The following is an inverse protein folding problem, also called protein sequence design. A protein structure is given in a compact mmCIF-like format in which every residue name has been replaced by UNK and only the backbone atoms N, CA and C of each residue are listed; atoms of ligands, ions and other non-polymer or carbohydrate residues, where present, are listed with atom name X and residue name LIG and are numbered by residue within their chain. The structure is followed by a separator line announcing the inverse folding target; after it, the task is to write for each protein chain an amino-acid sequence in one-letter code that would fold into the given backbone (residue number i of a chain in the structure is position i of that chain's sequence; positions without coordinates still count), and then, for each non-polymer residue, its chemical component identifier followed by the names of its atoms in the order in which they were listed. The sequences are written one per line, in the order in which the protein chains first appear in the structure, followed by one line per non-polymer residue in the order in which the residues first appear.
data_IF_811682979325
#
_entry.id   IF_811682979325
#
_cell.length_a   1.000
_cell.length_b   1.000
_cell.length_c   1.000
_cell.angle_alpha   90.00
_cell.angle_beta   90.00
_cell.angle_gamma   90.00
#
_symmetry.space_group_name_H-M   'P 1'
#
loop_
_entity.id
_entity.type
_entity.pdbx_description
1 polymer ?
#
# COMPACT_ATOMS: atom_id res chain seq x y z
N UNK A 1 -9.18 -29.96 34.99
CA UNK A 1 -8.77 -30.42 33.38
C UNK A 1 -8.31 -29.56 32.82
N UNK A 2 -6.69 -29.38 32.91
CA UNK A 2 -5.56 -28.38 32.91
C UNK A 2 -5.51 -28.53 31.41
N UNK A 3 -6.23 -27.46 30.40
CA UNK A 3 -6.04 -27.47 29.01
C UNK A 3 -4.61 -27.28 28.53
N UNK A 4 -3.81 -28.39 27.81
CA UNK A 4 -2.44 -28.21 27.41
C UNK A 4 -2.79 -27.55 26.07
N UNK A 5 -1.94 -26.19 25.97
CA UNK A 5 -2.07 -25.35 24.82
C UNK A 5 -1.13 -26.09 24.19
N UNK A 6 -1.73 -26.25 23.09
CA UNK A 6 -1.03 -26.97 21.69
C UNK A 6 0.23 -25.49 21.50
N UNK A 7 1.60 -25.75 21.00
CA UNK A 7 2.62 -24.76 20.90
C UNK A 7 1.67 -24.14 19.42
N UNK A 8 1.36 -22.97 19.07
CA UNK A 8 1.30 -22.78 17.58
C UNK A 8 2.49 -23.32 17.11
N UNK A 9 2.20 -23.46 15.62
CA UNK A 9 2.97 -23.86 14.11
C UNK A 9 3.91 -22.74 14.21
N UNK A 10 5.32 -22.66 14.41
CA UNK A 10 6.12 -22.15 13.75
C UNK A 10 6.24 -21.50 12.28
N UNK A 11 5.92 -20.59 11.82
CA UNK A 11 6.02 -20.32 9.94
C UNK A 11 7.19 -21.46 10.16
N UNK A 12 6.71 -22.11 8.79
CA UNK A 12 7.43 -22.59 8.35
C UNK A 12 8.46 -21.74 7.23
N UNK A 13 9.82 -21.83 7.60
CA UNK A 13 10.94 -21.25 6.86
C UNK A 13 10.70 -20.55 5.24
N UNK A 14 9.99 -21.57 4.81
CA UNK A 14 9.18 -21.01 3.44
C UNK A 14 8.27 -20.51 3.19
N UNK A 15 7.12 -20.58 4.09
CA UNK A 15 6.40 -19.34 4.06
C UNK A 15 6.82 -17.99 4.30
N UNK A 16 8.02 -17.68 5.48
CA UNK A 16 8.43 -16.72 5.94
C UNK A 16 9.12 -16.05 4.28
N UNK A 17 10.34 -16.67 3.58
CA UNK A 17 10.57 -16.18 2.40
C UNK A 17 9.50 -16.29 1.75
N UNK A 18 8.51 -16.95 0.94
CA UNK A 18 7.15 -16.47 0.39
C UNK A 18 6.65 -15.09 0.27
N UNK A 19 6.51 -14.82 1.87
CA UNK A 19 6.18 -13.36 1.74
C UNK A 19 7.14 -11.94 1.84
N UNK A 20 8.33 -12.43 1.88
CA UNK A 20 9.49 -11.62 1.80
C UNK A 20 9.75 -11.39 -0.12
N UNK A 21 9.68 -12.81 -0.56
CA UNK A 21 9.78 -12.62 -2.17
C UNK A 21 8.59 -11.48 -2.47
N UNK A 22 7.31 -11.76 -2.08
CA UNK A 22 6.15 -11.04 -2.23
C UNK A 22 6.21 -9.34 -1.89
N UNK A 23 6.78 -9.81 -0.64
CA UNK A 23 6.76 -7.69 -0.67
C UNK A 23 7.97 -7.48 -1.53
N UNK A 24 9.15 -7.82 -1.61
CA UNK A 24 10.10 -7.30 -2.79
C UNK A 24 9.38 -7.24 -4.10
N UNK A 25 8.55 -8.56 -4.63
CA UNK A 25 8.28 -7.99 -6.18
C UNK A 25 7.22 -6.86 -5.93
N UNK A 26 5.75 -6.73 -4.96
CA UNK A 26 5.42 -5.49 -4.67
C UNK A 26 6.12 -4.16 -4.53
N UNK A 27 7.24 -3.95 -4.20
CA UNK A 27 8.37 -3.33 -3.97
C UNK A 27 8.72 -2.91 -5.40
N UNK A 28 9.15 -4.06 -6.54
CA UNK A 28 10.13 -3.90 -7.25
C UNK A 28 8.98 -3.07 -8.62
N UNK A 29 7.65 -3.77 -8.25
CA UNK A 29 6.31 -3.31 -9.25
C UNK A 29 6.06 -2.04 -9.07
N UNK A 30 5.54 -1.36 -7.70
CA UNK A 30 5.95 -0.07 -7.20
C UNK A 30 7.03 0.96 -8.32
N UNK A 31 8.47 0.68 -7.75
CA UNK A 31 9.23 1.35 -8.60
C UNK A 31 9.38 1.40 -10.24
N UNK A 32 8.99 0.25 -10.79
CA UNK A 32 8.38 0.09 -12.07
C UNK A 32 7.67 1.22 -12.61
N UNK A 33 6.12 0.78 -12.11
CA UNK A 33 5.18 1.34 -12.68
C UNK A 33 5.59 2.82 -12.26
N UNK A 34 5.73 2.97 -11.33
CA UNK A 34 6.48 4.99 -11.19
C UNK A 34 7.58 5.31 -11.55
N UNK A 35 7.71 4.64 -12.34
CA UNK A 35 9.93 5.15 -12.47
C UNK A 35 9.89 6.42 -13.39
N UNK A 36 8.90 5.92 -14.56
CA UNK A 36 8.78 7.31 -15.93
C UNK A 36 7.80 8.46 -15.54
N UNK A 37 6.94 8.48 -14.03
CA UNK A 37 5.84 9.20 -14.01
C UNK A 37 6.40 9.83 -12.82
N UNK A 38 7.64 9.47 -11.75
CA UNK A 38 7.97 10.13 -10.39
C UNK A 38 8.87 10.26 -10.10
N UNK A 39 9.89 9.13 -10.08
CA UNK A 39 10.96 8.78 -10.02
C UNK A 39 12.40 9.90 -11.07
N UNK A 40 11.69 9.35 -12.14
CA UNK A 40 12.77 9.30 -13.72
C UNK A 40 12.21 10.85 -14.15
N UNK A 41 11.37 11.10 -13.76
CA UNK A 41 10.37 11.77 -14.31
C UNK A 41 11.20 13.78 -15.52
N UNK A 42 11.96 13.76 -14.79
CA UNK A 42 13.13 14.90 -14.57
C UNK A 42 13.96 14.69 -16.10
N UNK A 43 14.50 12.90 -16.35
CA UNK A 43 14.69 12.83 -17.49
C UNK A 43 13.71 12.17 -18.65
N UNK A 44 12.61 12.15 -18.49
CA UNK A 44 11.28 11.86 -19.78
C UNK A 44 11.00 13.03 -20.18
N UNK A 45 11.80 13.94 -20.60
CA UNK A 45 11.03 15.46 -21.26
C UNK A 45 9.53 15.20 -22.05
N UNK A 46 9.77 14.44 -22.92
CA UNK A 46 8.68 14.09 -23.27
C UNK A 46 7.18 13.67 -23.22
N UNK A 47 7.19 13.25 -21.39
CA UNK A 47 6.18 13.20 -20.55
C UNK A 47 5.84 14.56 -19.90
N UNK A 48 7.04 15.24 -19.84
CA UNK A 48 6.82 16.37 -18.93
C UNK A 48 6.37 17.35 -19.83
N UNK A 49 6.10 17.90 -20.90
CA UNK A 49 5.33 18.79 -21.80
C UNK A 49 3.74 18.62 -22.10
N UNK A 50 3.50 16.61 -21.81
CA UNK A 50 2.41 16.34 -22.69
C UNK A 50 0.80 16.41 -20.99
N UNK A 51 2.01 16.64 -19.78
CA UNK A 51 1.20 16.55 -18.47
C UNK A 51 0.96 17.98 -17.97
N UNK A 52 -0.26 18.18 -17.75
CA UNK A 52 0.03 19.44 -16.02
C UNK A 52 0.94 19.12 -15.24
N UNK A 53 1.66 20.27 -14.34
CA UNK A 53 2.14 20.21 -13.59
C UNK A 53 1.48 19.54 -12.84
N UNK A 54 2.19 18.16 -11.88
CA UNK A 54 1.38 17.63 -10.80
C UNK A 54 1.25 18.47 -9.54
N UNK A 55 0.37 18.69 -9.06
CA UNK A 55 -0.31 19.66 -8.18
C UNK A 55 0.61 19.12 -6.92
N UNK A 56 0.77 19.74 -5.87
CA UNK A 56 1.47 19.32 -4.32
C UNK A 56 0.47 18.33 -3.95
N UNK A 57 -0.89 17.98 -3.53
CA UNK A 57 -1.71 16.84 -3.51
C UNK A 57 -1.14 15.60 -3.61
N UNK A 58 -0.50 15.45 -4.73
CA UNK A 58 -0.19 14.21 -5.40
C UNK A 58 1.61 13.49 -5.13
N UNK A 59 1.84 14.83 -4.48
CA UNK A 59 3.29 14.43 -3.60
C UNK A 59 2.94 14.05 -2.32
N UNK A 60 2.20 14.59 -1.72
CA UNK A 60 1.90 14.28 -0.01
C UNK A 60 1.08 13.21 -0.45
N UNK A 61 0.16 12.36 -1.22
CA UNK A 61 -0.37 11.32 -1.10
C UNK A 61 0.50 10.52 -1.58
N UNK A 62 1.16 10.38 -2.89
CA UNK A 62 2.86 9.43 -3.15
C UNK A 62 3.21 9.33 -2.17
N UNK A 63 3.95 10.32 -1.29
CA UNK A 63 4.91 10.41 0.08
C UNK A 63 4.21 8.94 0.95
N UNK A 64 2.81 9.43 1.55
CA UNK A 64 2.28 7.98 1.90
C UNK A 64 1.91 6.55 1.61
N UNK A 65 1.53 6.46 0.81
CA UNK A 65 1.97 5.64 -0.14
C UNK A 65 3.39 4.72 -0.25
N UNK A 66 4.40 5.69 -0.66
CA UNK A 66 5.56 5.14 0.10
C UNK A 66 5.99 4.84 1.42
N UNK A 67 5.32 5.50 2.18
CA UNK A 67 5.20 5.10 3.72
C UNK A 67 4.78 3.67 3.87
N UNK A 68 4.00 3.55 3.19
CA UNK A 68 3.46 2.53 3.41
C UNK A 68 3.93 0.95 2.84
N UNK A 69 4.72 1.26 1.37
CA UNK A 69 4.86 0.28 0.85
C UNK A 69 6.30 -0.06 1.71
N UNK A 70 6.85 0.73 1.99
CA UNK A 70 8.29 0.74 2.72
C UNK A 70 7.76 -0.13 4.62
N UNK A 71 7.14 0.37 4.93
CA UNK A 71 6.74 0.06 6.26
C UNK A 71 6.15 -1.90 5.99
N UNK A 72 5.32 -1.80 4.86
CA UNK A 72 5.02 -3.26 5.10
C UNK A 72 6.26 -4.02 4.20
N UNK A 73 7.10 -3.95 3.68
CA UNK A 73 7.92 -4.45 3.60
C UNK A 73 9.30 -4.46 4.21
N UNK A 74 9.31 -3.30 5.40
CA UNK A 74 9.90 -3.57 6.64
C UNK A 74 9.35 -4.49 7.96
N UNK A 75 8.10 -4.49 7.86
CA UNK A 75 7.40 -5.75 8.61
C UNK A 75 7.65 -6.83 8.18
N UNK A 76 7.72 -7.37 7.03
CA UNK A 76 7.53 -8.67 6.30
C UNK A 76 9.22 -9.07 6.43
N UNK A 77 10.29 -8.20 6.49
CA UNK A 77 11.58 -8.32 6.83
C UNK A 77 12.11 -8.86 8.41
N UNK A 78 11.28 -7.55 9.40
CA UNK A 78 10.85 -7.98 10.45
C UNK A 78 10.31 -9.70 10.97
N UNK A 79 9.63 -9.86 10.36
CA UNK A 79 8.88 -11.32 10.67
C UNK A 79 9.91 -12.25 10.14
N UNK A 80 10.70 -12.21 8.90
CA UNK A 80 11.62 -12.94 8.08
C UNK A 80 12.85 -13.34 9.75
N UNK A 81 13.27 -11.95 9.93
CA UNK A 81 14.58 -12.22 10.84
C UNK A 81 14.43 -12.25 12.43
N UNK A 82 12.72 -12.43 12.75
CA UNK A 82 12.25 -13.12 14.00
C UNK A 82 12.24 -11.91 15.10
N UNK A 83 12.07 -10.77 14.44
CA UNK A 83 11.77 -9.48 15.46
C UNK A 83 10.15 -9.31 15.49
N UNK A 84 9.76 -9.82 16.41
CA UNK A 84 8.47 -9.86 16.55
C UNK A 84 7.72 -8.60 17.25
N UNK A 85 8.62 -8.24 18.45
CA UNK A 85 8.10 -7.32 19.12
C UNK A 85 8.66 -5.87 18.77
N UNK A 86 9.60 -6.09 17.72
CA UNK A 86 9.80 -4.37 16.65
C UNK A 86 8.66 -4.70 15.83
N UNK A 87 8.26 -5.60 14.95
CA UNK A 87 6.87 -5.68 14.06
C UNK A 87 5.72 -5.14 14.98
N UNK A 88 5.25 -5.51 16.38
CA UNK A 88 4.29 -4.97 16.94
C UNK A 88 4.15 -3.74 17.36
N UNK A 89 5.51 -3.22 17.35
CA UNK A 89 5.66 -1.14 17.92
C UNK A 89 5.52 -0.16 16.43
N UNK A 90 5.82 -1.18 15.22
CA UNK A 90 5.90 -0.20 14.38
C UNK A 90 4.34 -0.91 13.37
N UNK A 91 3.81 -2.10 13.77
CA UNK A 91 2.40 -2.30 13.68
C UNK A 91 1.67 -0.90 13.79
N UNK A 92 1.67 -0.58 14.86
CA UNK A 92 0.63 1.02 15.43
C UNK A 92 1.06 1.97 14.55
N UNK A 93 2.46 2.04 13.85
CA UNK A 93 2.25 3.45 12.93
C UNK A 93 1.40 2.52 11.59
N UNK A 94 1.21 1.78 10.86
CA UNK A 94 0.50 1.25 9.95
C UNK A 94 -0.81 1.24 10.28
N UNK A 95 -1.16 1.27 11.73
CA UNK A 95 -2.79 1.40 11.74
C UNK A 95 -3.22 2.52 12.19
N UNK A 96 -2.08 3.39 11.82
CA UNK A 96 -2.18 4.85 11.69
C UNK A 96 -2.43 5.83 10.81
N UNK A 97 -1.53 5.10 10.16
CA UNK A 97 -1.44 5.01 8.64
C UNK A 97 -2.14 5.05 7.71
N UNK A 98 -3.24 3.81 7.70
CA UNK A 98 -4.66 3.29 7.04
C UNK A 98 -5.38 4.72 6.91
N UNK A 99 -6.20 4.97 8.03
CA UNK A 99 -7.11 6.35 7.88
C UNK A 99 -5.85 7.47 6.90
N UNK A 100 -4.98 8.16 7.27
CA UNK A 100 -4.18 8.77 6.63
C UNK A 100 -4.56 8.28 5.14
N UNK A 101 -4.06 7.38 4.65
CA UNK A 101 -4.05 7.05 3.31
C UNK A 101 -5.14 7.01 2.20
N UNK A 102 -6.47 6.63 3.20
CA UNK A 102 -7.48 6.79 2.70
C UNK A 102 -8.01 8.42 2.44
N UNK A 103 -7.63 9.10 3.80
CA UNK A 103 -8.01 10.45 3.72
C UNK A 103 -7.49 10.92 2.33
N UNK A 104 -6.29 11.09 2.29
CA UNK A 104 -5.50 11.78 1.19
C UNK A 104 -5.97 10.84 -0.15
N UNK A 105 -5.87 9.84 -0.34
CA UNK A 105 -6.35 8.71 -1.21
C UNK A 105 -7.68 9.60 -2.45
N UNK A 106 -8.66 9.21 -1.11
CA UNK A 106 -9.83 9.83 -1.48
C UNK A 106 -10.51 11.26 -2.30
N UNK A 107 -9.80 12.17 -1.42
CA UNK A 107 -9.12 13.30 -1.63
C UNK A 107 -8.39 13.41 -3.06
N UNK A 108 -7.57 12.57 -3.00
CA UNK A 108 -6.48 12.87 -4.53
C UNK A 108 -7.45 12.59 -5.81
N UNK A 109 -8.58 11.50 -5.51
CA UNK A 109 -9.00 11.06 -6.49
C UNK A 109 -10.04 11.80 -6.88
N UNK A 110 -10.73 12.66 -6.13
CA UNK A 110 -12.02 13.88 -6.08
C UNK A 110 -11.05 14.91 -7.44
N UNK A 111 -9.98 15.01 -6.45
CA UNK A 111 -9.08 16.64 -7.49
C UNK A 111 -8.82 15.73 -8.83
N UNK A 112 -8.50 14.90 -9.07
CA UNK A 112 -8.10 13.99 -10.00
C UNK A 112 -9.13 14.23 -11.26
N UNK A 113 -10.14 14.12 -10.48
CA UNK A 113 -11.61 13.72 -11.87
C UNK A 113 -11.84 15.04 -11.99
N UNK A 114 -11.68 16.12 -11.03
CA UNK A 114 -11.91 17.74 -11.93
C UNK A 114 -10.93 18.46 -12.61
N UNK A 115 -9.90 17.68 -12.79
CA UNK A 115 -8.64 18.36 -13.83
C UNK A 115 -9.36 18.69 -14.95
N UNK A 116 -9.26 19.52 -15.82
CA UNK A 116 -9.94 19.76 -17.12
C UNK A 116 -8.79 18.68 -18.27
N UNK A 117 -7.42 18.63 -18.11
CA UNK A 117 -7.31 17.49 -19.23
C UNK A 117 -6.68 16.14 -18.84
N UNK A 118 -7.83 15.92 -17.57
CA UNK A 118 -8.09 14.20 -16.93
C UNK A 118 -6.68 13.58 -16.41
N UNK A 119 -6.60 12.15 -15.86
CA UNK A 119 -5.22 11.95 -15.28
C UNK A 119 -4.01 11.14 -16.31
N UNK A 120 -3.14 11.32 -16.74
CA UNK A 120 -2.28 10.96 -17.50
C UNK A 120 -2.92 10.95 -19.26
N UNK A 121 -3.79 11.71 -19.40
CA UNK A 121 -4.30 12.48 -20.71
C UNK A 121 -5.09 11.62 -21.50
N UNK A 122 -5.86 10.68 -20.24
CA UNK A 122 -6.95 9.54 -20.27
C UNK A 122 -8.44 11.07 -20.24
N UNK A 123 -9.20 11.84 -20.81
CA UNK A 123 -10.28 12.81 -20.79
C UNK A 123 -11.60 11.81 -20.32
N UNK A 124 -11.37 11.17 -19.18
CA UNK A 124 -12.49 10.55 -19.00
C UNK A 124 -13.50 11.26 -18.21
N UNK A 125 -14.72 11.34 -18.54
CA UNK A 125 -15.75 12.08 -17.36
C UNK A 125 -15.69 11.69 -15.98
N UNK A 126 -15.76 13.00 -15.27
CA UNK A 126 -15.03 12.44 -13.73
C UNK A 126 -15.93 11.45 -13.26
N UNK A 127 -17.13 11.44 -13.53
CA UNK A 127 -17.69 9.75 -13.13
C UNK A 127 -16.85 8.16 -13.34
N UNK A 128 -16.66 8.49 -14.56
CA UNK A 128 -16.11 7.16 -15.06
C UNK A 128 -14.30 7.23 -14.47
N UNK A 129 -14.07 7.93 -13.94
CA UNK A 129 -12.64 8.11 -13.54
C UNK A 129 -12.27 7.90 -12.40
N UNK A 130 -13.51 8.20 -11.30
CA UNK A 130 -13.84 7.41 -9.75
C UNK A 130 -14.36 6.32 -9.57
N UNK A 131 -14.60 5.32 -10.87
CA UNK A 131 -15.04 4.27 -10.64
C UNK A 131 -14.08 3.49 -10.48
N UNK A 132 -12.79 3.87 -10.67
CA UNK A 132 -11.66 3.01 -10.74
C UNK A 132 -10.93 3.37 -9.08
N UNK A 133 -10.80 4.47 -8.15
CA UNK A 133 -10.09 5.01 -7.08
C UNK A 133 -10.83 4.70 -5.95
N UNK A 134 -12.14 5.00 -6.23
CA UNK A 134 -12.89 4.70 -4.95
C UNK A 134 -12.92 3.17 -4.55
N UNK A 135 -13.48 2.20 -5.42
CA UNK A 135 -13.64 0.76 -5.47
C UNK A 135 -11.81 0.45 -4.41
N UNK A 136 -10.99 1.06 -4.95
CA UNK A 136 -9.58 0.61 -4.54
C UNK A 136 -9.46 1.11 -3.00
N UNK A 137 -10.27 2.39 -2.68
CA UNK A 137 -10.20 2.87 -1.47
C UNK A 137 -10.61 1.46 -0.22
N UNK A 138 -11.77 1.50 -1.07
CA UNK A 138 -12.68 0.80 -0.27
C UNK A 138 -12.23 -0.79 0.06
N UNK A 139 -11.75 -1.55 -0.59
CA UNK A 139 -11.05 -2.67 -1.03
C UNK A 139 -9.72 -2.81 -0.13
N UNK A 140 -8.76 -1.75 -0.47
CA UNK A 140 -7.84 -1.43 0.65
C UNK A 140 -8.39 -0.88 2.10
N UNK A 141 -9.36 -0.40 2.36
CA UNK A 141 -10.24 -0.77 3.95
C UNK A 141 -10.16 -1.61 4.80
N UNK A 142 -11.57 -2.78 3.59
CA UNK A 142 -11.91 -3.38 4.15
C UNK A 142 -10.12 -4.63 4.48
N UNK A 143 -9.64 -4.53 3.36
CA UNK A 143 -8.71 -5.51 3.94
C UNK A 143 -7.21 -4.94 4.50
N UNK A 144 -6.88 -3.61 4.84
CA UNK A 144 -5.78 -3.41 5.93
C UNK A 144 -6.73 -3.29 7.16
N UNK A 145 -7.87 -2.68 7.42
CA UNK A 145 -8.83 -2.85 8.59
C UNK A 145 -8.81 -4.23 9.10
N UNK A 146 -9.73 -5.21 7.80
CA UNK A 146 -9.44 -6.42 8.56
C UNK A 146 -8.37 -7.21 8.88
N UNK A 147 -6.98 -6.96 8.17
CA UNK A 147 -6.14 -7.62 8.75
C UNK A 147 -5.40 -6.87 10.01
N UNK A 148 -5.33 -5.77 10.57
CA UNK A 148 -5.97 -5.19 12.15
C UNK A 148 -6.40 -5.74 13.19
N UNK A 149 -8.18 -6.04 12.62
CA UNK A 149 -8.84 -6.43 13.68
C UNK A 149 -8.59 -7.93 13.60
N UNK A 150 -7.94 -9.35 12.61
CA UNK A 150 -7.38 -10.21 13.14
C UNK A 150 -6.13 -10.15 13.06
N UNK A 151 -5.24 -9.49 13.43
CA UNK A 151 -3.73 -9.66 14.03
C UNK A 151 -3.82 -10.69 14.68
N UNK A 152 -4.76 -10.93 15.77
CA UNK A 152 -4.52 -12.04 17.12
C UNK A 152 -4.61 -13.52 16.16
N UNK A 153 -4.88 -13.88 14.83
CA UNK A 153 -5.28 -14.59 13.54
C UNK A 153 -3.63 -14.81 12.09
N UNK A 154 -2.80 -15.35 13.36
CA UNK A 154 -1.52 -14.78 12.50
C UNK A 154 -1.47 -15.16 10.69
N UNK A 155 -2.43 -16.35 10.09
CA UNK A 155 -2.42 -17.11 9.04
C UNK A 155 -3.72 -15.62 8.13
N UNK A 156 -4.65 -15.16 8.83
CA UNK A 156 -5.67 -14.71 8.35
C UNK A 156 -4.69 -13.13 7.93
N UNK A 157 -4.49 -12.66 9.35
CA UNK A 157 -3.75 -11.34 9.37
C UNK A 157 -2.44 -11.12 7.95
N UNK A 158 -1.59 -11.82 7.55
CA UNK A 158 -0.63 -11.83 7.12
C UNK A 158 -1.22 -11.78 5.33
N UNK A 159 -2.09 -12.74 4.85
CA UNK A 159 -3.01 -12.54 3.85
C UNK A 159 -3.60 -11.63 3.69
N UNK A 160 -4.31 -11.15 4.35
CA UNK A 160 -4.64 -9.63 4.03
C UNK A 160 -4.05 -8.40 4.12
N UNK A 161 -2.65 -8.51 4.67
CA UNK A 161 -1.82 -7.59 4.96
C UNK A 161 -1.18 -7.52 3.29
N UNK A 162 -1.02 -8.26 2.66
CA UNK A 162 -0.55 -9.31 1.97
C UNK A 162 -1.47 -8.70 0.58
N UNK A 163 -2.46 -8.48 0.45
CA UNK A 163 -3.68 -8.07 -0.43
C UNK A 163 -4.39 -6.73 -0.27
N UNK A 164 -3.76 -5.95 1.01
CA UNK A 164 -3.92 -4.60 0.89
C UNK A 164 -2.85 -3.98 -0.02
#
# INVERSE_FOLDING_TARGET
MTAIAMPMPSANRAERHFYLAMAIAVVVAVLLGFARTVFLRPWFTEYAHLHAPVETWFYVHGTFFLLWIALFATQTSLMTVGKPALHRRLGALGAALIPVMLFFGTVGALIAARRPTGFFDVADPPLQFLAKPLPDMVVFAVLAGGAIAWRGAPQTHKRLMLLA
#
